data_IF_014686455478
#
_entry.id   IF_014686455478
#
_cell.length_a   1.000
_cell.length_b   1.000
_cell.length_c   1.000
_cell.angle_alpha   90.00
_cell.angle_beta   90.00
_cell.angle_gamma   90.00
#
_symmetry.space_group_name_H-M   'P 1'
#
loop_
_entity.id
_entity.type
_entity.pdbx_description
1 polymer ?
#
# COMPACT_ATOMS: atom_id res chain seq x y z
N UNK A 1 -3.84 -8.80 -9.26
CA UNK A 1 -4.19 -7.75 -8.94
C UNK A 1 -3.51 -6.89 -9.88
N UNK A 2 -3.86 -5.96 -11.08
CA UNK A 2 -2.77 -5.73 -11.78
C UNK A 2 -2.69 -3.83 -11.82
N UNK A 3 -3.89 -3.63 -11.40
CA UNK A 3 -4.02 -1.79 -11.35
C UNK A 3 -3.67 -1.45 -9.99
N UNK A 4 -2.19 -1.99 -9.39
CA UNK A 4 -1.64 -2.14 -8.06
C UNK A 4 -0.03 -1.56 -8.03
N UNK A 5 0.20 -0.61 -7.07
CA UNK A 5 1.52 -0.27 -7.02
C UNK A 5 1.55 -0.74 -5.54
N UNK A 6 2.77 -1.98 -5.57
CA UNK A 6 3.49 -2.11 -4.38
C UNK A 6 4.35 -1.56 -3.72
N UNK A 7 4.07 -1.15 -2.51
CA UNK A 7 5.29 -0.35 -1.64
C UNK A 7 6.00 -1.10 -0.60
N UNK A 8 6.96 -1.87 -0.53
CA UNK A 8 7.75 -1.93 0.56
C UNK A 8 8.79 -1.61 1.69
N UNK A 9 9.31 -1.66 2.14
CA UNK A 9 11.11 -1.48 2.30
C UNK A 9 12.11 -2.26 3.04
N UNK A 10 13.44 -2.00 2.56
CA UNK A 10 14.22 -2.46 3.40
C UNK A 10 14.13 -2.95 5.02
N UNK A 11 13.68 -2.36 5.66
CA UNK A 11 13.25 -2.64 7.51
C UNK A 11 12.54 -1.42 7.59
N UNK A 12 12.37 -1.53 9.11
CA UNK A 12 11.37 -0.78 9.44
C UNK A 12 11.77 1.03 9.90
N UNK A 13 10.80 1.65 9.60
CA UNK A 13 10.96 3.21 9.44
C UNK A 13 11.94 3.95 8.31
N UNK A 14 12.36 3.37 7.30
CA UNK A 14 12.61 3.37 6.15
C UNK A 14 11.65 4.46 5.47
N UNK A 15 11.30 4.98 5.85
CA UNK A 15 10.43 6.00 4.74
C UNK A 15 9.18 5.45 4.26
N UNK A 16 8.87 3.96 4.32
CA UNK A 16 7.25 3.43 3.12
C UNK A 16 6.49 4.22 3.03
N UNK A 17 5.73 4.70 4.33
CA UNK A 17 4.79 5.51 4.58
C UNK A 17 4.54 7.09 4.05
N UNK A 18 5.68 7.49 4.41
CA UNK A 18 6.16 9.10 3.74
C UNK A 18 6.37 9.07 2.32
N UNK A 19 6.71 7.96 1.62
CA UNK A 19 7.13 7.44 0.39
C UNK A 19 5.46 7.19 -0.26
N UNK A 20 5.06 6.39 0.52
CA UNK A 20 3.81 6.37 -0.35
C UNK A 20 2.62 7.69 0.04
N UNK A 21 2.99 8.44 0.87
CA UNK A 21 1.86 9.37 1.18
C UNK A 21 2.24 10.70 0.16
N UNK A 22 3.49 10.70 -0.29
CA UNK A 22 3.74 11.60 -1.48
C UNK A 22 3.54 11.32 -2.92
N UNK A 23 3.50 9.84 -2.64
CA UNK A 23 2.58 9.48 -4.71
C UNK A 23 1.77 9.37 -4.22
N UNK A 24 0.71 9.03 -3.53
CA UNK A 24 -1.40 9.20 -3.36
C UNK A 24 -1.43 10.92 -3.23
N UNK A 25 -0.48 11.83 -2.63
CA UNK A 25 -0.57 13.35 -2.93
C UNK A 25 -0.80 13.55 -4.08
N UNK A 26 0.03 12.86 -5.27
CA UNK A 26 0.74 13.45 -6.67
C UNK A 26 -0.86 12.83 -7.56
N UNK A 27 -1.17 11.65 -7.47
CA UNK A 27 -2.15 11.00 -8.01
C UNK A 27 -3.51 11.31 -7.91
N UNK A 28 -4.01 11.27 -6.44
CA UNK A 28 -5.37 11.89 -6.21
C UNK A 28 -5.57 13.29 -6.39
N UNK A 29 -4.47 14.02 -7.33
CA UNK A 29 -5.00 15.34 -7.80
C UNK A 29 -5.72 15.33 -9.62
N UNK A 30 -5.76 13.61 -9.88
CA UNK A 30 -6.22 13.33 -11.24
C UNK A 30 -6.87 12.23 -11.52
N UNK A 31 -7.05 11.35 -10.29
CA UNK A 31 -8.26 10.30 -10.13
C UNK A 31 -8.11 10.09 -8.87
N UNK A 32 -9.27 9.09 -8.31
CA UNK A 32 -9.27 8.97 -6.83
C UNK A 32 -8.08 7.80 -6.69
N UNK A 33 -7.84 7.76 -5.54
CA UNK A 33 -6.84 6.24 -5.15
C UNK A 33 -7.34 5.71 -3.68
N UNK A 34 -7.06 4.62 -3.93
CA UNK A 34 -7.34 3.84 -2.77
C UNK A 34 -5.62 3.07 -2.19
N UNK A 35 -5.95 2.80 -1.03
CA UNK A 35 -4.54 2.65 -0.41
C UNK A 35 -4.77 1.30 0.79
N UNK A 36 -4.21 0.11 0.42
CA UNK A 36 -4.17 -0.46 1.72
C UNK A 36 -3.16 -0.88 2.53
N UNK A 37 -3.22 -0.32 3.54
CA UNK A 37 -2.26 -0.33 4.62
C UNK A 37 -1.23 -2.20 5.31
N UNK A 38 -1.18 -2.48 5.30
CA UNK A 38 -1.00 -3.96 5.78
C UNK A 38 0.27 -3.72 7.34
N UNK A 39 -0.35 -4.29 8.09
CA UNK A 39 0.98 -4.26 9.24
C UNK A 39 0.82 -5.83 9.43
N UNK A 40 1.73 -6.49 9.72
CA UNK A 40 2.45 -7.50 10.86
C UNK A 40 2.19 -7.40 12.18
N UNK A 41 2.29 -6.44 12.84
CA UNK A 41 2.37 -5.89 14.34
C UNK A 41 -0.15 -5.75 14.57
N UNK A 42 0.00 -6.60 15.29
CA UNK A 42 -1.36 -6.33 15.83
C UNK A 42 -1.57 -5.46 16.82
N UNK A 43 -2.60 -4.56 16.91
CA UNK A 43 -2.63 -3.54 17.77
C UNK A 43 -4.00 -3.06 18.66
N UNK A 44 -4.17 -2.79 19.30
CA UNK A 44 -5.38 -2.60 19.75
C UNK A 44 -6.46 -2.21 18.87
N UNK A 45 -7.83 -1.85 18.50
CA UNK A 45 -7.87 -1.22 17.53
C UNK A 45 -8.71 -0.07 18.60
N UNK A 46 -9.30 1.38 17.93
CA UNK A 46 -9.26 2.58 18.27
C UNK A 46 -10.72 2.79 17.48
N UNK A 47 -11.35 3.79 17.93
CA UNK A 47 -12.76 4.32 17.10
C UNK A 47 -12.53 4.44 16.10
N UNK A 48 -11.31 5.24 15.43
CA UNK A 48 -11.54 5.75 14.26
C UNK A 48 -11.22 5.04 12.83
N UNK A 49 -11.84 2.98 13.57
CA UNK A 49 -11.71 2.22 12.22
C UNK A 49 -12.91 1.66 12.23
N UNK A 50 -13.61 1.60 11.14
CA UNK A 50 -14.82 0.87 10.72
C UNK A 50 -14.11 -0.60 10.54
N UNK A 51 -14.55 -1.57 11.45
CA UNK A 51 -14.28 -2.85 11.25
C UNK A 51 -15.02 -3.78 9.60
N UNK A 52 -14.53 -3.96 8.84
CA UNK A 52 -15.57 -4.49 8.08
C UNK A 52 -15.08 -6.10 8.13
N UNK A 53 -14.26 -6.69 8.44
CA UNK A 53 -13.87 -8.48 9.17
C UNK A 53 -12.81 -8.68 10.05
N UNK A 54 -13.12 -9.09 11.03
CA UNK A 54 -11.99 -10.00 12.12
C UNK A 54 -11.83 -10.85 12.06
N UNK A 55 -11.56 -12.03 11.81
CA UNK A 55 -10.99 -13.27 12.17
C UNK A 55 -9.57 -13.18 12.95
N UNK A 56 -9.63 -14.81 13.28
CA UNK A 56 -8.15 -14.72 14.00
C UNK A 56 -6.63 -14.20 13.79
N UNK A 57 -6.20 -13.89 12.60
CA UNK A 57 -5.66 -13.87 12.05
C UNK A 57 -5.60 -13.10 11.09
N UNK A 58 -7.04 -12.34 10.61
CA UNK A 58 -6.96 -11.05 9.71
C UNK A 58 -7.91 -9.95 10.06
N UNK A 59 -7.42 -9.05 10.10
CA UNK A 59 -8.71 -8.05 10.23
C UNK A 59 -8.65 -6.80 9.60
N UNK A 60 -9.56 -6.40 8.91
CA UNK A 60 -9.39 -5.29 7.80
C UNK A 60 -10.32 -4.24 8.76
N UNK A 61 -10.21 -3.16 8.54
CA UNK A 61 -10.99 -1.98 8.85
C UNK A 61 -10.66 -0.88 7.70
N UNK A 62 -11.79 0.08 7.44
CA UNK A 62 -11.45 1.17 6.88
C UNK A 62 -11.02 2.34 7.79
N UNK A 63 -10.19 2.93 7.31
CA UNK A 63 -9.78 4.21 7.93
C UNK A 63 -10.74 5.39 7.80
N UNK A 64 -11.16 6.33 8.59
CA UNK A 64 -12.06 7.42 8.27
C UNK A 64 -11.82 8.81 9.24
N UNK A 65 -10.96 8.81 9.99
CA UNK A 65 -10.42 10.24 10.01
C UNK A 65 -8.64 10.17 9.88
N UNK A 66 -8.92 11.22 9.03
CA UNK A 66 -7.71 11.50 8.87
C UNK A 66 -6.80 12.46 9.89
N UNK A 67 -7.00 12.58 10.88
CA UNK A 67 -6.53 13.54 12.12
C UNK A 67 -6.02 12.44 13.48
N UNK A 68 -6.18 11.11 13.50
CA UNK A 68 -5.90 9.90 14.13
C UNK A 68 -4.69 9.75 14.65
N UNK A 69 -4.09 10.70 13.92
CA UNK A 69 -2.37 9.93 14.31
C UNK A 69 -1.58 8.82 13.96
N UNK A 70 -2.69 7.75 13.29
CA UNK A 70 -2.08 6.72 12.86
C UNK A 70 -1.57 6.55 11.67
N UNK A 71 -0.35 5.84 11.00
CA UNK A 71 0.66 5.81 9.84
C UNK A 71 -1.32 5.38 8.76
N UNK A 72 -2.22 4.75 9.13
CA UNK A 72 -3.29 4.53 7.70
C UNK A 72 -4.01 5.98 7.43
N UNK A 73 -4.18 7.16 8.42
CA UNK A 73 -4.68 7.98 8.23
C UNK A 73 -4.23 9.41 7.40
N UNK A 74 -2.52 9.15 8.24
CA UNK A 74 -1.52 9.51 6.63
C UNK A 74 -2.13 9.58 5.60
N UNK A 75 -2.75 8.56 4.99
CA UNK A 75 -2.73 8.16 3.72
C UNK A 75 -4.37 8.87 3.16
N UNK A 76 -5.29 8.95 4.45
CA UNK A 76 -6.28 9.70 4.08
C UNK A 76 -5.71 11.59 3.70
N UNK A 77 -5.27 11.92 4.62
CA UNK A 77 -4.59 13.19 5.08
C UNK A 77 -3.91 13.61 3.47
N UNK A 78 -3.57 12.30 3.09
CA UNK A 78 -2.68 12.77 1.72
C UNK A 78 -3.68 13.14 0.84
N UNK A 79 -4.74 12.30 0.61
CA UNK A 79 -5.63 12.37 -0.07
C UNK A 79 -6.48 11.53 -1.19
N UNK A 80 -6.05 10.26 -0.30
CA UNK A 80 -6.28 8.62 -0.49
C UNK A 80 -8.19 8.99 -0.43
N UNK A 81 -8.88 8.85 -1.60
CA UNK A 81 -10.51 7.97 -1.33
C UNK A 81 -10.63 7.19 -0.13
N UNK A 82 -10.05 5.89 -0.46
CA UNK A 82 -10.25 5.23 0.78
C UNK A 82 -8.75 4.70 0.96
N UNK A 83 -9.13 4.41 2.67
CA UNK A 83 -8.00 3.48 3.18
C UNK A 83 -8.50 2.89 3.87
N UNK A 84 -7.32 1.18 3.78
CA UNK A 84 -7.84 -0.16 4.51
C UNK A 84 -6.50 -0.22 5.34
N UNK A 85 -6.85 0.11 6.82
CA UNK A 85 -6.18 -0.75 7.90
C UNK A 85 -6.03 -2.14 7.66
N UNK A 86 -5.24 -3.31 7.48
CA UNK A 86 -4.98 -4.39 7.91
C UNK A 86 -4.06 -4.59 8.68
N UNK A 87 -4.40 -5.67 9.72
CA UNK A 87 -3.79 -6.66 10.22
C UNK A 87 -3.84 -7.83 9.75
N UNK A 88 -2.73 -8.51 9.36
CA UNK A 88 -2.53 -9.64 8.79
C UNK A 88 -1.51 -10.41 9.20
N UNK A 89 -1.49 -11.74 9.35
CA UNK A 89 -0.17 -12.71 9.42
C UNK A 89 0.12 -13.26 8.27
N UNK A 90 1.27 -14.03 7.79
CA UNK A 90 1.53 -14.30 6.65
C UNK A 90 0.47 -15.24 5.95
N UNK A 91 0.29 -16.08 6.88
CA UNK A 91 -0.34 -17.18 6.49
C UNK A 91 -1.94 -16.67 6.02
N UNK A 92 -2.27 -15.44 6.33
CA UNK A 92 -3.74 -14.56 5.77
C UNK A 92 -3.33 -14.16 5.05
N UNK A 93 -2.14 -13.76 4.11
CA UNK A 93 -2.08 -12.90 3.19
C UNK A 93 -2.93 -13.16 1.68
N UNK A 94 -2.99 -14.77 1.22
CA UNK A 94 -4.12 -15.52 0.26
C UNK A 94 -5.38 -14.66 0.53
N UNK A 95 -5.79 -15.29 1.85
CA UNK A 95 -7.14 -14.70 1.63
C UNK A 95 -7.47 -13.02 1.70
N UNK A 96 -6.74 -12.10 2.46
CA UNK A 96 -6.65 -11.27 1.65
C UNK A 96 -6.93 -10.59 0.49
N UNK A 97 -5.72 -11.62 -0.65
CA UNK A 97 -5.54 -10.90 -1.92
C UNK A 97 -7.28 -11.43 -2.52
N UNK A 98 -7.76 -12.43 -1.91
CA UNK A 98 -9.31 -12.77 -2.59
C UNK A 98 -10.18 -11.83 -1.81
N UNK A 99 -10.04 -11.12 -0.56
CA UNK A 99 -11.21 -10.18 -0.21
C UNK A 99 -10.57 -8.96 -1.24
N UNK A 100 -9.63 -8.78 -1.22
CA UNK A 100 -8.86 -7.03 -2.05
C UNK A 100 -9.50 -7.28 -3.57
N UNK A 101 -9.45 -8.64 -4.42
CA UNK A 101 -10.25 -8.99 -5.77
C UNK A 101 -11.31 -8.29 -5.63
N UNK A 102 -12.31 -9.11 -4.10
CA UNK A 102 -13.78 -9.00 -4.40
C UNK A 102 -14.15 -7.77 -3.95
N UNK A 103 -13.80 -6.85 -3.44
CA UNK A 103 -13.91 -5.41 -3.15
C UNK A 103 -13.32 -4.42 -3.80
N UNK A 104 -12.30 -4.80 -4.53
CA UNK A 104 -11.54 -3.56 -5.15
C UNK A 104 -11.49 -3.73 -7.06
N UNK A 105 -11.92 -2.88 -7.78
CA UNK A 105 -12.41 -2.96 -8.89
C UNK A 105 -10.95 -3.01 -10.02
N UNK A 106 -10.87 -3.76 -10.79
CA UNK A 106 -9.84 -3.89 -11.30
C UNK A 106 -8.99 -2.74 -11.93
N UNK A 107 -10.21 -1.87 -12.50
CA UNK A 107 -10.05 -0.45 -12.76
C UNK A 107 -9.69 0.08 -12.15
N UNK A 108 -9.90 0.50 -10.47
CA UNK A 108 -9.40 1.34 -9.79
C UNK A 108 -7.56 1.32 -9.09
N UNK A 109 -6.95 2.30 -9.03
CA UNK A 109 -5.44 2.34 -8.90
C UNK A 109 -5.95 2.44 -7.21
N UNK A 110 -5.28 1.29 -6.70
CA UNK A 110 -4.57 1.27 -5.64
C UNK A 110 -2.68 1.39 -5.20
N UNK A 111 -3.01 1.85 -3.93
CA UNK A 111 -1.45 1.97 -3.08
C UNK A 111 -1.52 0.83 -2.43
N UNK A 112 -0.58 -0.18 -2.42
CA UNK A 112 -0.54 -1.62 -1.16
C UNK A 112 1.04 -1.05 -0.21
N UNK A 113 0.83 -0.68 0.39
CA UNK A 113 2.03 -0.83 1.77
C UNK A 113 1.99 -1.92 2.48
N UNK A 114 3.58 -3.26 1.89
CA UNK A 114 3.40 -4.54 2.02
C UNK A 114 4.81 -4.95 2.03
N UNK A 115 4.96 -5.72 2.92
CA UNK A 115 6.35 -6.21 2.82
C UNK A 115 6.54 -7.45 2.36
N UNK A 116 4.92 -8.44 2.70
CA UNK A 116 5.11 -9.65 2.68
C UNK A 116 4.30 -9.86 1.35
N UNK A 117 2.85 -9.29 0.69
CA UNK A 117 1.76 -9.71 -0.22
C UNK A 117 2.37 -9.49 -1.42
N UNK A 118 3.48 -9.26 -2.04
CA UNK A 118 4.38 -9.41 -3.29
C UNK A 118 4.84 -10.66 -3.32
N UNK A 119 4.56 -11.75 -2.91
CA UNK A 119 4.62 -12.80 -2.94
C UNK A 119 3.46 -13.42 -3.02
N UNK A 120 2.46 -13.12 -3.02
CA UNK A 120 0.83 -13.54 -3.51
C UNK A 120 0.24 -12.58 -4.85
N UNK A 121 0.78 -11.77 -4.86
CA UNK A 121 0.21 -10.66 -5.97
C UNK A 121 1.55 -10.41 -7.50
N UNK A 122 1.00 -10.26 -8.03
CA UNK A 122 1.82 -9.67 -9.72
C UNK A 122 1.37 -7.48 -9.48
N UNK A 123 1.93 -7.19 -9.10
CA UNK A 123 1.44 -5.74 -9.36
C UNK A 123 1.02 -4.95 -10.32
N UNK A 124 1.42 -4.22 -10.91
CA UNK A 124 1.83 -3.09 -12.51
C UNK A 124 2.64 -2.52 -12.07
N UNK A 125 2.95 -2.20 -10.96
CA UNK A 125 4.51 -1.93 -10.85
C UNK A 125 4.80 -1.88 -8.75
N UNK A 126 6.18 -1.95 -8.66
CA UNK A 126 6.41 -2.36 -7.44
C UNK A 126 7.62 -1.11 -7.12
N UNK A 127 7.89 -1.12 -5.73
CA UNK A 127 8.75 -0.34 -5.27
C UNK A 127 8.98 -0.83 -4.06
N UNK A 128 10.72 -0.89 -3.97
CA UNK A 128 11.42 -1.16 -2.60
C UNK A 128 11.99 0.17 -1.74
N UNK A 129 11.31 0.58 -0.58
CA UNK A 129 11.57 2.00 -0.10
C UNK A 129 12.97 1.72 1.19
N UNK A 130 14.16 2.04 0.88
CA UNK A 130 15.38 1.99 1.25
C UNK A 130 15.96 3.19 2.27
N UNK A 131 16.94 3.10 2.66
CA UNK A 131 17.98 4.52 3.47
C UNK A 131 19.34 4.39 3.07
N UNK A 132 19.70 3.57 2.56
CA UNK A 132 21.32 3.21 2.14
C UNK A 132 21.74 1.83 3.30
N UNK A 133 21.38 2.10 4.22
CA UNK A 133 21.50 1.37 5.52
C UNK A 133 21.67 -0.33 5.33
N UNK A 134 20.40 -0.80 4.76
CA UNK A 134 19.55 -1.99 4.71
C UNK A 134 19.80 -2.31 2.82
N UNK A 135 20.72 -3.69 2.22
CA UNK A 135 20.21 -4.23 1.47
C UNK A 135 19.54 -5.63 1.12
N UNK A 136 18.56 -5.31 1.95
CA UNK A 136 17.60 -6.60 1.94
C UNK A 136 16.59 -6.86 0.46
N UNK A 137 17.18 -7.45 -0.35
CA UNK A 137 16.47 -8.07 -1.31
C UNK A 137 14.99 -8.57 -0.88
N UNK A 138 14.03 -8.36 -1.64
CA UNK A 138 13.06 -9.01 -1.72
C UNK A 138 13.03 -10.47 -2.50
N UNK A 139 11.92 -11.53 -2.45
CA UNK A 139 11.78 -12.56 -2.83
C UNK A 139 11.01 -12.58 -3.94
N UNK A 140 10.62 -11.29 -4.93
CA UNK A 140 9.82 -11.12 -6.06
C UNK A 140 9.89 -11.31 -7.35
N UNK A 141 8.91 -12.35 -8.09
CA UNK A 141 9.30 -12.69 -9.31
C UNK A 141 9.22 -11.38 -9.99
N UNK A 142 9.17 -10.46 -10.11
CA UNK A 142 8.78 -9.16 -10.94
C UNK A 142 9.39 -8.08 -10.47
N UNK A 143 10.61 -7.21 -11.63
CA UNK A 143 10.77 -6.07 -11.51
C UNK A 143 10.29 -5.20 -10.57
N UNK A 144 11.17 -4.09 -9.48
CA UNK A 144 10.78 -3.31 -9.09
C UNK A 144 11.66 -1.97 -8.77
N UNK A 145 11.43 -0.90 -8.54
CA UNK A 145 12.38 0.27 -8.06
C UNK A 145 12.86 0.38 -7.23
N UNK A 146 13.84 0.80 -6.99
CA UNK A 146 14.49 1.05 -5.24
C UNK A 146 14.31 2.56 -5.39
N UNK A 147 14.12 3.28 -4.48
CA UNK A 147 13.73 4.36 -3.96
C UNK A 147 13.98 4.88 -2.64
N UNK A 148 14.26 6.17 -1.87
CA UNK A 148 14.76 6.65 -1.01
C UNK A 148 13.42 7.23 -0.88
N UNK A 149 13.11 7.59 0.61
CA UNK A 149 11.77 8.15 1.15
C UNK A 149 11.72 9.35 0.74
N UNK A 150 12.42 10.31 0.04
CA UNK A 150 12.37 11.69 -0.48
C UNK A 150 12.32 11.53 -2.19
N UNK A 151 12.70 10.58 -2.93
CA UNK A 151 12.55 10.33 -3.87
C UNK A 151 11.39 9.95 -5.08
N UNK A 152 10.32 9.85 -3.91
CA UNK A 152 8.75 9.68 -4.80
C UNK A 152 8.04 10.96 -5.68
N UNK A 153 8.45 12.03 -5.20
CA UNK A 153 8.00 13.34 -6.02
C UNK A 153 8.93 13.35 -7.17
N UNK A 154 9.89 12.55 -7.22
CA UNK A 154 11.31 12.89 -8.22
C UNK A 154 11.25 11.57 -9.02
N UNK A 155 10.95 10.13 -8.71
CA UNK A 155 10.55 9.02 -9.39
C UNK A 155 9.40 9.21 -10.40
N UNK A 156 9.55 9.36 -11.90
CA UNK A 156 8.18 9.01 -12.75
C UNK A 156 7.97 7.52 -12.68
N UNK A 157 6.77 7.63 -12.15
CA UNK A 157 5.80 6.34 -11.50
C UNK A 157 5.76 5.84 -13.64
N UNK A 158 5.34 4.31 -13.17
CA UNK A 158 5.02 4.07 -14.62
C UNK A 158 3.54 4.21 -14.34
N UNK A 159 2.71 4.82 -14.39
CA UNK A 159 1.84 5.49 -14.32
C UNK A 159 0.89 5.69 -15.66
N UNK A 160 -0.09 5.28 -16.08
CA UNK A 160 -0.27 5.94 -17.38
C UNK A 160 -1.81 6.23 -17.24
N UNK A 161 -1.96 7.66 -16.92
CA UNK A 161 -2.97 8.69 -16.74
C UNK A 161 -4.08 8.81 -17.84
N UNK A 162 -3.56 8.28 -19.05
CA UNK A 162 -5.14 8.22 -19.93
C UNK A 162 -5.80 7.13 -19.75
N UNK A 163 -5.45 5.78 -19.24
CA UNK A 163 -5.74 4.54 -18.91
C UNK A 163 -5.79 4.37 -17.41
N UNK A 164 -5.87 5.29 -16.63
CA UNK A 164 -5.88 5.42 -15.05
C UNK A 164 -5.14 3.63 -14.70
N UNK A 165 -4.16 3.53 -14.84
CA UNK A 165 -3.45 2.00 -14.53
C UNK A 165 -2.17 2.10 -14.40
N UNK A 166 -1.60 1.45 -13.37
CA UNK A 166 -0.45 0.63 -13.26
C UNK A 166 0.38 0.11 -14.18
N UNK A 167 1.76 0.39 -14.55
CA UNK A 167 2.58 0.30 -15.90
C UNK A 167 3.67 -0.99 -15.50
N UNK A 168 3.33 -1.71 -15.79
CA UNK A 168 5.03 -2.66 -16.07
C UNK A 168 6.07 -2.39 -16.45
N UNK A 169 7.22 -2.25 -15.61
CA UNK A 169 8.50 -1.81 -15.75
C UNK A 169 9.26 -3.03 -16.82
#
# INVERSE_FOLDING_TARGET
MNNALLIAGCGRNVGKTSAGCALVKELSLKTPVYVVKISSHFHVLTDSLNVLTSEDKLMIAEETDALSGKDSSRYLAAGATRVWYVQAREESLPVLVEWLKQNISSKQPVVIESSGLGRYIHPGAAVLVCNGKYDKKTDWSFEYYWIEENEPSNVRLPFNWNKNEWQRI
#
